data_IF_434780008020
#
_entry.id   IF_434780008020
#
_cell.length_a   1.000
_cell.length_b   1.000
_cell.length_c   1.000
_cell.angle_alpha   90.00
_cell.angle_beta   90.00
_cell.angle_gamma   90.00
#
_symmetry.space_group_name_H-M   'P 1'
#
loop_
_entity.id
_entity.type
_entity.pdbx_description
1 polymer ?
#
# COMPACT_ATOMS: atom_id res chain seq x y z
N UNK A 1 15.78 -9.44 8.88
CA UNK A 1 15.58 -8.95 7.36
C UNK A 1 14.32 -9.66 7.27
N UNK A 2 13.14 -8.59 6.82
CA UNK A 2 11.90 -8.69 7.02
C UNK A 2 10.65 -9.13 5.74
N UNK A 3 10.88 -10.58 5.97
CA UNK A 3 10.56 -11.88 4.72
C UNK A 3 9.47 -11.39 4.76
N UNK A 4 7.81 -10.36 4.82
CA UNK A 4 7.04 -10.29 4.31
C UNK A 4 6.99 -9.29 3.33
N UNK A 5 8.65 -7.88 3.21
CA UNK A 5 8.65 -7.11 2.25
C UNK A 5 9.22 -8.08 1.03
N UNK A 6 10.14 -8.73 0.75
CA UNK A 6 10.64 -9.54 0.23
C UNK A 6 10.07 -10.53 -0.72
N UNK A 7 9.43 -11.40 -0.02
CA UNK A 7 7.99 -11.38 -1.02
C UNK A 7 6.84 -10.89 -1.33
N UNK A 8 6.70 -10.02 -1.37
CA UNK A 8 5.61 -9.03 -1.95
C UNK A 8 6.52 -8.44 -2.92
N UNK A 9 8.16 -8.03 -2.95
CA UNK A 9 8.72 -7.47 -4.12
C UNK A 9 8.95 -8.35 -5.75
N UNK A 10 9.15 -10.03 -4.66
CA UNK A 10 9.33 -10.86 -5.46
C UNK A 10 7.96 -10.94 -6.32
N UNK A 11 6.45 -10.74 -6.23
CA UNK A 11 5.54 -10.82 -6.37
C UNK A 11 4.95 -9.39 -7.43
N UNK A 12 5.78 -8.67 -6.73
CA UNK A 12 5.69 -7.33 -7.82
C UNK A 12 6.38 -7.13 -9.60
N UNK A 13 7.47 -8.33 -8.98
CA UNK A 13 8.37 -8.43 -9.96
C UNK A 13 7.76 -9.40 -11.24
N UNK A 14 7.43 -10.35 -10.73
CA UNK A 14 6.94 -11.24 -11.61
C UNK A 14 6.05 -10.75 -12.20
N UNK A 15 4.96 -10.14 -11.99
CA UNK A 15 4.17 -9.03 -12.88
C UNK A 15 4.73 -8.02 -13.39
N UNK A 16 5.74 -8.19 -13.55
CA UNK A 16 6.41 -7.04 -14.75
C UNK A 16 6.60 -5.67 -13.89
N UNK A 17 5.87 -5.52 -12.52
CA UNK A 17 5.71 -3.98 -12.33
C UNK A 17 7.23 -3.35 -11.52
N UNK A 18 7.61 -2.36 -11.68
CA UNK A 18 8.67 -1.64 -10.84
C UNK A 18 8.02 -1.41 -9.59
N UNK A 19 8.82 -1.96 -8.43
CA UNK A 19 8.80 -1.13 -6.74
C UNK A 19 9.42 0.26 -7.49
N UNK A 20 8.68 1.23 -7.31
CA UNK A 20 9.87 2.81 -7.14
C UNK A 20 9.54 3.03 -5.82
N UNK A 21 10.61 3.81 -5.29
CA UNK A 21 10.69 4.28 -3.90
C UNK A 21 9.20 4.58 -3.24
N UNK A 22 8.43 5.72 -4.06
CA UNK A 22 7.00 5.86 -3.27
C UNK A 22 6.32 4.83 -3.69
N UNK A 23 6.10 3.71 -3.97
CA UNK A 23 5.21 2.32 -3.95
C UNK A 23 5.83 1.20 -2.52
N UNK A 24 7.40 1.75 -2.29
CA UNK A 24 8.03 0.46 -1.64
C UNK A 24 7.68 1.16 0.48
N UNK A 25 7.36 3.14 0.42
CA UNK A 25 6.73 3.72 1.00
C UNK A 25 5.94 3.28 1.87
N UNK A 26 4.60 3.33 0.72
CA UNK A 26 3.16 3.62 0.58
C UNK A 26 3.29 1.60 1.24
N UNK A 27 3.67 0.65 0.52
CA UNK A 27 3.47 -0.74 1.11
C UNK A 27 3.95 -1.12 2.46
N UNK A 28 5.62 -0.36 2.85
CA UNK A 28 5.67 -0.22 3.88
C UNK A 28 4.73 -0.05 5.04
N UNK A 29 4.02 1.40 5.01
CA UNK A 29 2.70 1.80 5.63
C UNK A 29 1.95 0.53 6.43
N UNK A 30 1.59 -0.54 5.52
CA UNK A 30 1.13 -1.51 5.47
C UNK A 30 1.70 -2.86 6.26
N UNK A 31 2.76 -2.96 6.29
CA UNK A 31 3.64 -4.00 7.04
C UNK A 31 3.92 -3.44 8.14
N UNK A 32 4.16 -2.09 8.36
CA UNK A 32 4.29 -1.53 9.81
C UNK A 32 3.20 -1.16 10.89
N UNK A 33 2.32 -0.70 9.95
CA UNK A 33 0.45 -0.14 10.86
C UNK A 33 0.47 -1.91 11.61
N UNK A 34 0.34 -1.30 13.01
CA UNK A 34 -0.79 -2.04 14.00
C UNK A 34 -2.07 -2.56 13.81
N UNK A 35 -2.75 -1.45 13.17
CA UNK A 35 -3.98 -1.90 12.40
C UNK A 35 -3.70 -2.75 11.17
N UNK A 36 -5.02 -3.48 10.58
CA UNK A 36 -4.91 -4.58 10.07
C UNK A 36 -5.74 -3.39 8.35
N UNK A 37 -6.28 -2.78 8.35
CA UNK A 37 -6.91 -1.64 7.50
C UNK A 37 -6.92 -0.58 7.38
N UNK A 38 -6.32 -0.10 6.88
CA UNK A 38 -5.72 1.42 6.13
C UNK A 38 -6.97 2.31 4.84
N UNK A 39 -7.41 3.47 5.61
CA UNK A 39 -8.07 3.76 4.24
C UNK A 39 -6.75 5.12 3.42
N UNK A 40 -7.00 4.89 2.66
CA UNK A 40 -5.98 6.33 1.97
C UNK A 40 -5.88 7.39 2.45
N UNK A 41 -6.13 8.03 3.09
CA UNK A 41 -6.41 9.05 4.14
C UNK A 41 -5.16 8.40 5.23
N UNK A 42 -5.07 7.29 5.85
CA UNK A 42 -4.74 6.74 6.89
C UNK A 42 -3.13 6.48 6.02
N UNK A 43 -2.79 6.07 4.90
CA UNK A 43 -2.09 5.95 4.47
C UNK A 43 -1.47 7.12 4.07
N UNK A 44 -1.95 8.05 4.02
CA UNK A 44 -1.26 9.61 3.59
C UNK A 44 -0.53 10.48 4.91
N UNK A 45 -1.50 9.86 5.90
CA UNK A 45 -0.99 10.41 7.09
C UNK A 45 0.60 9.83 7.84
N UNK A 46 0.57 8.55 7.50
CA UNK A 46 1.29 6.98 7.80
C UNK A 46 2.90 7.68 6.89
N UNK A 47 2.64 7.69 5.76
CA UNK A 47 3.93 7.80 4.65
C UNK A 47 4.27 9.47 4.43
N UNK A 48 3.36 10.92 5.30
CA UNK A 48 3.53 12.10 4.65
C UNK A 48 4.73 12.06 5.63
N UNK A 49 5.54 11.65 7.23
CA UNK A 49 5.97 11.70 8.05
C UNK A 49 7.88 11.35 7.64
N UNK A 50 7.55 10.37 6.59
CA UNK A 50 8.68 10.08 6.38
C UNK A 50 9.03 10.60 4.44
N UNK A 51 7.95 10.56 3.84
CA UNK A 51 8.18 11.12 2.02
C UNK A 51 7.06 12.14 1.89
N UNK A 52 7.16 13.66 2.22
CA UNK A 52 5.89 14.44 2.41
C UNK A 52 5.74 14.51 0.59
N UNK A 53 6.22 14.36 -0.19
CA UNK A 53 6.26 14.97 -1.76
C UNK A 53 5.00 13.79 -2.32
N UNK A 54 4.55 12.59 -1.66
CA UNK A 54 4.01 11.59 -1.97
C UNK A 54 2.09 12.50 -1.74
N UNK A 55 1.48 13.10 -2.53
CA UNK A 55 0.12 13.34 -2.78
C UNK A 55 -0.61 11.91 -2.72
N UNK A 56 -2.26 12.29 -2.53
CA UNK A 56 -3.57 10.81 -1.94
C UNK A 56 -3.61 10.80 -3.76
N UNK A 57 -3.65 11.55 -4.80
CA UNK A 57 -3.59 10.74 -6.07
C UNK A 57 -2.46 9.71 -6.14
N UNK A 58 -0.93 10.17 -6.07
CA UNK A 58 -0.20 9.06 -6.10
C UNK A 58 -0.37 7.28 -5.08
N UNK A 59 -0.81 7.78 -3.98
CA UNK A 59 -1.64 6.69 -3.02
C UNK A 59 -2.50 6.01 -3.45
N UNK A 60 -3.60 6.75 -4.33
CA UNK A 60 -5.04 5.86 -4.93
C UNK A 60 -4.41 5.43 -6.18
N UNK A 61 -3.47 5.64 -6.96
CA UNK A 61 -3.35 5.00 -8.26
C UNK A 61 -2.11 3.83 -7.34
N UNK A 62 -1.47 3.66 -6.63
CA UNK A 62 -0.58 2.63 -5.81
C UNK A 62 -1.34 1.79 -5.09
N UNK A 63 -2.87 2.03 -4.19
CA UNK A 63 -3.76 0.97 -3.80
C UNK A 63 -4.27 0.80 -4.82
N UNK A 64 -4.90 0.91 -5.77
CA UNK A 64 -5.55 0.55 -7.19
C UNK A 64 -4.09 -0.76 -7.97
N UNK A 65 -3.02 -0.31 -7.99
CA UNK A 65 -1.92 -1.12 -8.34
C UNK A 65 -2.25 -2.58 -7.85
N UNK A 66 -1.81 -2.42 -6.87
CA UNK A 66 -1.32 -3.00 -5.56
C UNK A 66 -2.52 -4.28 -5.27
N UNK A 67 -3.98 -3.88 -5.27
CA UNK A 67 -4.99 -4.54 -5.76
C UNK A 67 -5.30 -5.47 -6.68
N UNK A 68 -5.14 -5.24 -7.77
CA UNK A 68 -4.38 -5.62 -9.22
C UNK A 68 -3.53 -6.50 -9.22
N UNK A 69 -2.55 -6.33 -8.48
CA UNK A 69 -1.26 -6.97 -8.18
C UNK A 69 -2.18 -8.47 -7.37
N UNK A 70 -2.61 -8.42 -6.38
CA UNK A 70 -2.94 -9.10 -5.54
C UNK A 70 -2.40 -9.35 -4.32
N UNK A 71 -1.80 -7.93 -4.01
CA UNK A 71 -1.15 -7.83 -2.83
C UNK A 71 -1.79 -7.18 -1.58
N UNK A 72 -2.67 -6.28 -2.13
CA UNK A 72 -3.93 -5.56 -0.79
C UNK A 72 -5.30 -6.04 -1.51
N UNK A 73 -6.05 -6.52 -0.44
CA UNK A 73 -7.52 -6.49 -0.72
C UNK A 73 -8.52 -4.98 -0.15
N UNK A 74 -9.22 -5.22 -1.09
CA UNK A 74 -9.93 -3.64 -0.83
C UNK A 74 -10.89 -4.65 -0.05
N UNK A 75 -11.51 -3.49 1.23
CA UNK A 75 -12.23 -4.00 1.55
C UNK A 75 -13.27 -2.85 1.71
N UNK A 76 -14.94 -3.08 1.47
CA UNK A 76 -16.09 -2.08 1.71
C UNK A 76 -17.15 -2.29 2.75
N UNK A 77 -16.64 -1.14 4.26
CA UNK A 77 -17.63 -1.49 5.38
C UNK A 77 -19.11 -0.51 4.48
N UNK A 78 -19.34 -0.18 4.18
CA UNK A 78 -20.48 0.76 3.73
C UNK A 78 -20.76 2.13 4.14
N UNK A 79 -19.72 2.13 4.67
CA UNK A 79 -19.42 3.83 5.33
C UNK A 79 -19.13 5.10 4.35
N UNK A 80 -18.67 4.65 3.39
CA UNK A 80 -18.33 5.24 2.00
C UNK A 80 -16.90 5.48 1.74
N UNK A 81 -16.10 4.60 2.46
CA UNK A 81 -14.53 4.82 2.50
C UNK A 81 -14.15 2.84 2.07
N UNK A 82 -13.54 3.37 1.36
CA UNK A 82 -12.54 1.91 1.27
C UNK A 82 -11.39 1.99 2.17
N UNK A 83 -11.41 0.84 2.84
CA UNK A 83 -9.95 0.43 3.41
C UNK A 83 -9.28 -0.82 2.05
N UNK A 84 -8.24 -1.27 3.43
CA UNK A 84 -7.10 -2.01 2.13
C UNK A 84 -6.10 -3.37 3.25
N UNK A 85 -5.96 -4.24 3.22
CA UNK A 85 -5.29 -4.99 4.15
C UNK A 85 -4.51 -5.75 2.96
N UNK A 86 -3.00 -6.02 3.86
CA UNK A 86 -2.25 -6.88 3.02
C UNK A 86 -2.82 -8.77 2.80
N UNK A 87 -3.06 -8.94 1.34
CA UNK A 87 -3.09 -10.66 1.35
C UNK A 87 -2.33 -11.45 1.54
#
# INVERSE_FOLDING_TARGET
MNTTLEKLKERIKDKKYKLTTQRQTILQAFIDAEENHLSAEDVYVLVKEVAPDIGLATIYRTLDLFTELDLLKRLDFGDGRNRYELN
#
